data_IF_820024930173
#
_entry.id   IF_820024930173
#
_cell.length_a   1.000
_cell.length_b   1.000
_cell.length_c   1.000
_cell.angle_alpha   90.00
_cell.angle_beta   90.00
_cell.angle_gamma   90.00
#
_symmetry.space_group_name_H-M   'P 1'
#
loop_
_entity.id
_entity.type
_entity.pdbx_description
1 polymer ?
#
# COMPACT_ATOMS: atom_id res chain seq x y z
N UNK A 1 1.22 -4.72 30.04
CA UNK A 1 0.95 -4.38 28.64
C UNK A 1 0.86 -5.72 27.90
N UNK A 2 -0.30 -5.98 26.79
CA UNK A 2 -0.01 -7.28 26.06
C UNK A 2 1.18 -7.41 25.49
N UNK A 3 1.87 -8.46 25.18
CA UNK A 3 3.12 -8.61 24.75
C UNK A 3 2.92 -8.37 23.11
N UNK A 4 3.71 -6.84 22.30
CA UNK A 4 4.27 -6.65 21.24
C UNK A 4 4.12 -7.79 20.48
N UNK A 5 3.57 -7.79 19.60
CA UNK A 5 3.40 -9.18 18.45
C UNK A 5 4.45 -8.59 17.15
N UNK A 6 5.59 -9.40 16.44
CA UNK A 6 5.47 -9.22 15.36
C UNK A 6 5.31 -8.80 14.67
N UNK A 7 5.12 -7.61 13.76
CA UNK A 7 4.56 -7.51 12.01
C UNK A 7 3.86 -8.63 11.56
N UNK A 8 2.48 -8.67 11.14
CA UNK A 8 2.27 -10.25 10.68
C UNK A 8 2.67 -9.85 8.74
N UNK A 9 3.15 -8.77 8.45
CA UNK A 9 3.18 -8.36 7.25
C UNK A 9 4.38 -6.68 6.89
N UNK A 10 5.23 -6.64 6.19
CA UNK A 10 5.64 -5.34 6.15
C UNK A 10 5.60 -4.99 4.35
N UNK A 11 5.73 -3.48 4.08
CA UNK A 11 5.29 -3.32 2.82
C UNK A 11 6.80 -2.38 2.68
N UNK A 12 7.80 -3.26 1.99
CA UNK A 12 9.09 -2.67 1.59
C UNK A 12 9.44 -1.61 0.36
N UNK A 13 8.48 -1.73 -0.76
CA UNK A 13 8.56 -1.00 -2.00
C UNK A 13 7.37 -0.52 -2.95
N UNK A 14 7.55 0.49 -3.72
CA UNK A 14 6.56 1.08 -4.15
C UNK A 14 6.99 0.66 -5.83
N UNK A 15 6.28 0.30 -6.96
CA UNK A 15 6.63 -0.62 -8.12
C UNK A 15 5.76 -0.10 -8.92
N UNK A 16 6.75 0.24 -10.47
CA UNK A 16 5.37 0.67 -11.81
C UNK A 16 5.49 -0.81 -12.53
N UNK A 17 4.55 -1.25 -13.05
CA UNK A 17 4.41 -2.04 -14.05
C UNK A 17 5.16 -1.51 -15.94
N UNK A 18 6.39 -1.60 -16.45
CA UNK A 18 6.63 -1.69 -17.61
C UNK A 18 6.40 -3.05 -18.43
N UNK A 19 7.31 -2.99 -19.85
CA UNK A 19 6.96 -4.06 -20.65
C UNK A 19 7.41 -5.23 -20.15
N UNK A 20 8.97 -4.82 -18.95
CA UNK A 20 9.96 -5.52 -18.84
C UNK A 20 9.80 -6.05 -17.44
N UNK A 21 8.58 -5.61 -17.00
CA UNK A 21 8.23 -5.95 -15.10
C UNK A 21 8.02 -5.20 -14.58
N UNK A 22 8.51 -5.37 -13.13
CA UNK A 22 8.49 -4.35 -12.22
C UNK A 22 9.50 -3.62 -12.11
N UNK A 23 9.26 -1.92 -11.74
CA UNK A 23 10.66 -1.20 -12.08
C UNK A 23 10.31 -0.68 -10.42
N UNK A 24 10.79 0.09 -9.54
CA UNK A 24 11.07 0.60 -8.44
C UNK A 24 10.37 1.80 -8.56
N UNK A 25 9.13 2.44 -8.01
CA UNK A 25 8.52 3.71 -8.13
C UNK A 25 9.08 4.72 -7.24
N UNK A 26 9.87 5.72 -7.53
CA UNK A 26 10.54 6.71 -6.64
C UNK A 26 10.83 7.77 -7.06
N UNK A 27 10.93 8.74 -6.38
CA UNK A 27 11.10 10.44 -6.69
C UNK A 27 12.35 10.60 -8.42
N UNK A 28 13.16 9.64 -8.44
CA UNK A 28 14.22 9.34 -9.45
C UNK A 28 13.47 8.87 -10.33
N UNK A 29 12.37 8.02 -10.61
CA UNK A 29 11.71 6.80 -11.48
C UNK A 29 10.05 7.42 -11.21
N UNK A 30 10.50 8.99 -12.14
CA UNK A 30 8.69 9.61 -11.99
C UNK A 30 7.07 8.76 -13.35
N UNK A 31 6.20 8.68 -12.34
CA UNK A 31 5.60 8.14 -13.69
C UNK A 31 4.85 9.27 -14.48
N UNK A 32 4.46 8.80 -15.78
CA UNK A 32 4.17 10.25 -17.16
C UNK A 32 2.47 9.90 -16.57
N UNK A 33 2.05 11.02 -16.89
CA UNK A 33 0.33 11.38 -16.65
C UNK A 33 -0.64 10.24 -17.74
N UNK A 34 0.32 9.54 -18.43
CA UNK A 34 -0.21 8.38 -19.12
C UNK A 34 -0.40 7.34 -18.18
N UNK A 35 0.87 6.64 -17.83
CA UNK A 35 1.02 5.51 -16.58
C UNK A 35 0.00 5.65 -15.60
N UNK A 36 0.20 7.16 -14.67
CA UNK A 36 -1.03 7.59 -14.04
C UNK A 36 -2.66 7.48 -13.93
N UNK A 37 -2.65 7.21 -14.96
CA UNK A 37 -3.86 6.88 -16.39
C UNK A 37 -4.27 5.23 -16.34
N UNK A 38 -3.27 4.69 -16.36
CA UNK A 38 -3.98 3.54 -17.25
C UNK A 38 -2.89 2.33 -16.35
N UNK A 39 -2.32 2.63 -15.07
CA UNK A 39 -0.89 1.71 -14.83
C UNK A 39 -1.30 1.54 -13.01
N UNK A 40 -1.81 0.73 -13.00
CA UNK A 40 -1.69 0.37 -11.30
C UNK A 40 -0.47 0.80 -10.30
N UNK A 41 -0.16 1.30 -9.54
CA UNK A 41 0.86 0.78 -8.62
C UNK A 41 0.64 -0.17 -7.57
N UNK A 42 1.91 -1.03 -7.70
CA UNK A 42 2.30 -2.64 -7.16
C UNK A 42 3.00 -1.92 -5.66
N UNK A 43 2.95 -2.67 -4.94
CA UNK A 43 3.41 -2.68 -3.31
C UNK A 43 4.21 -4.16 -3.40
N UNK A 44 5.64 -3.80 -2.88
CA UNK A 44 6.28 -5.38 -2.29
C UNK A 44 5.91 -5.54 -0.73
N UNK A 45 5.61 -6.96 -0.42
CA UNK A 45 5.38 -7.45 0.89
C UNK A 45 6.04 -8.17 1.54
N UNK A 46 6.93 -7.90 2.33
CA UNK A 46 7.47 -8.93 3.21
C UNK A 46 7.28 -9.68 4.05
N UNK A 47 6.65 -11.03 4.52
CA UNK A 47 5.92 -11.47 5.27
C UNK A 47 6.56 -12.07 6.83
N UNK A 48 6.84 -11.85 7.62
CA UNK A 48 7.10 -11.79 8.60
C UNK A 48 7.27 -13.14 9.58
N UNK A 49 8.24 -13.97 10.04
CA UNK A 49 9.35 -15.03 10.51
C UNK A 49 7.86 -15.90 11.36
N UNK A 50 6.88 -14.87 11.70
CA UNK A 50 5.96 -15.74 12.85
C UNK A 50 4.92 -16.70 11.89
N UNK A 51 5.04 -18.28 12.17
CA UNK A 51 4.21 -19.12 11.83
C UNK A 51 3.13 -18.47 12.09
N UNK A 52 1.94 -18.77 11.26
CA UNK A 52 0.48 -18.82 11.76
C UNK A 52 -0.59 -18.37 11.29
N UNK A 53 -0.68 -18.74 10.10
CA UNK A 53 -2.29 -19.41 9.35
C UNK A 53 -2.95 -17.84 9.42
N UNK A 54 -3.10 -16.63 9.91
CA UNK A 54 -4.30 -15.29 9.54
C UNK A 54 -3.56 -14.84 8.37
N UNK A 55 -5.09 -14.91 7.15
CA UNK A 55 -5.30 -13.81 6.54
C UNK A 55 -5.15 -12.33 6.69
N UNK A 56 -4.49 -11.44 5.60
CA UNK A 56 -4.03 -10.10 6.20
C UNK A 56 -4.86 -9.00 5.67
N UNK A 57 -5.16 -8.27 6.51
CA UNK A 57 -5.95 -6.86 6.30
C UNK A 57 -5.12 -5.49 5.51
N UNK A 58 -5.18 -5.19 4.75
CA UNK A 58 -4.02 -4.01 4.26
C UNK A 58 -4.96 -2.70 3.88
N UNK A 59 -4.09 -1.21 4.13
CA UNK A 59 -5.06 -0.30 3.96
C UNK A 59 -3.84 0.70 3.27
N UNK A 60 -4.21 1.47 2.13
CA UNK A 60 -3.31 2.77 1.27
C UNK A 60 -3.84 3.99 1.92
N UNK A 61 -2.99 4.85 2.20
CA UNK A 61 -2.77 6.26 2.77
C UNK A 61 -2.22 6.64 1.90
N UNK A 62 -2.91 7.28 0.74
CA UNK A 62 -2.15 8.39 -0.22
C UNK A 62 -2.09 9.95 -0.17
N UNK A 63 -1.43 10.48 0.27
CA UNK A 63 -1.10 12.22 0.23
C UNK A 63 -2.55 12.54 1.75
N UNK A 64 -2.02 11.80 2.58
CA UNK A 64 -2.95 11.82 3.72
C UNK A 64 -4.19 11.81 4.12
N UNK A 65 -5.09 11.64 2.68
CA UNK A 65 -5.84 11.07 2.54
C UNK A 65 -6.57 10.00 3.45
N UNK A 66 -7.86 9.75 4.38
CA UNK A 66 -8.39 8.86 4.39
C UNK A 66 -8.05 7.17 3.98
N UNK A 67 -7.78 6.27 4.58
CA UNK A 67 -6.85 5.07 4.29
C UNK A 67 -8.11 4.52 3.50
N UNK A 68 -7.89 3.81 2.42
CA UNK A 68 -8.32 3.06 1.28
C UNK A 68 -8.27 1.58 1.97
N UNK A 69 -9.09 0.73 2.01
CA UNK A 69 -8.85 -0.78 1.63
C UNK A 69 -8.68 -1.20 0.46
N UNK A 70 -7.55 -2.20 0.94
CA UNK A 70 -7.19 -2.71 -0.19
C UNK A 70 -7.86 -3.86 -0.09
N UNK A 71 -7.39 -5.04 -1.30
CA UNK A 71 -8.22 -6.37 -0.97
C UNK A 71 -7.05 -7.18 0.36
N UNK A 72 -8.58 -8.27 0.94
CA UNK A 72 -7.68 -8.78 2.15
C UNK A 72 -7.15 -10.23 1.52
N UNK A 73 -5.74 -10.49 1.80
CA UNK A 73 -4.84 -11.23 1.61
C UNK A 73 -5.30 -12.80 2.07
N UNK A 74 -5.95 -13.64 1.47
CA UNK A 74 -6.55 -15.21 2.01
C UNK A 74 -5.48 -15.97 1.96
N UNK A 75 -4.93 -16.64 3.03
CA UNK A 75 -3.45 -17.85 3.19
C UNK A 75 -4.81 -19.21 2.31
N UNK A 76 -3.41 -19.36 1.02
CA UNK A 76 -3.88 -20.60 0.75
C UNK A 76 -4.03 -20.30 -1.26
N UNK A 77 -4.29 -18.91 -1.26
CA UNK A 77 -4.87 -18.64 -2.45
C UNK A 77 -3.70 -17.54 -2.76
N UNK A 78 -3.64 -16.44 -2.09
CA UNK A 78 -2.55 -15.32 -2.56
C UNK A 78 -1.36 -15.12 -1.59
N UNK A 79 -1.17 -15.84 -0.96
CA UNK A 79 0.40 -15.23 0.42
C UNK A 79 1.09 -16.17 0.06
N UNK A 80 2.20 -16.77 -0.54
CA UNK A 80 3.27 -17.44 -0.49
C UNK A 80 4.00 -17.32 0.94
N UNK A 81 5.14 -18.30 1.33
CA UNK A 81 5.81 -18.79 2.21
C UNK A 81 7.07 -18.29 2.19
N UNK A 82 7.21 -17.08 2.81
CA UNK A 82 8.66 -16.45 3.00
C UNK A 82 9.52 -16.54 2.33
N UNK A 83 8.97 -15.35 1.77
CA UNK A 83 9.36 -14.91 0.05
C UNK A 83 8.54 -13.52 0.19
N UNK A 84 9.45 -12.13 -0.60
CA UNK A 84 8.94 -10.71 -1.29
C UNK A 84 8.30 -11.41 -2.51
N UNK A 85 7.07 -10.57 -2.37
CA UNK A 85 6.01 -10.66 -3.74
C UNK A 85 5.10 -9.74 -3.56
N UNK A 86 4.20 -9.17 -4.78
CA UNK A 86 3.53 -8.40 -5.27
C UNK A 86 2.20 -8.59 -4.94
N UNK A 87 1.47 -8.51 -3.93
CA UNK A 87 0.14 -9.56 -3.92
C UNK A 87 -1.40 -8.63 -4.59
N UNK A 88 -1.04 -7.63 -4.70
CA UNK A 88 -2.04 -6.63 -5.18
C UNK A 88 -1.54 -5.41 -5.73
N UNK A 89 -2.28 -4.31 -6.46
CA UNK A 89 -2.15 -2.94 -6.34
C UNK A 89 -2.64 -2.02 -5.62
N UNK A 90 -2.84 -0.84 -6.18
CA UNK A 90 -3.75 0.58 -5.99
C UNK A 90 -4.04 1.48 -7.21
N UNK A 91 -4.93 2.01 -7.84
CA UNK A 91 -4.88 3.29 -8.09
C UNK A 91 -4.74 4.28 -7.71
N UNK A 92 -4.19 5.10 -8.29
CA UNK A 92 -3.71 6.51 -8.05
C UNK A 92 -4.83 7.57 -8.77
N UNK A 93 -5.45 7.83 -7.00
CA UNK A 93 -6.82 8.28 -7.14
C UNK A 93 -7.56 9.54 -8.34
N UNK A 94 -8.53 8.79 -8.80
CA UNK A 94 -8.93 10.19 -10.17
C UNK A 94 -8.95 11.72 -9.91
N UNK A 95 -8.68 12.11 -10.85
CA UNK A 95 -8.47 13.51 -10.94
C UNK A 95 -10.07 14.19 -11.19
N UNK A 96 -10.36 14.21 -9.66
CA UNK A 96 -11.44 14.90 -8.72
C UNK A 96 -10.78 15.48 -7.67
N UNK A 97 -11.49 16.49 -7.16
CA UNK A 97 -10.82 17.65 -6.48
C UNK A 97 -11.07 16.42 -4.67
N UNK A 98 -10.35 16.10 -4.09
CA UNK A 98 -10.12 15.22 -2.80
C UNK A 98 -9.34 16.39 -1.62
N UNK A 99 -9.91 15.76 -0.41
CA UNK A 99 -9.59 16.40 0.48
C UNK A 99 -8.67 15.32 1.51
N UNK A 100 -7.62 16.04 2.38
CA UNK A 100 -6.77 15.00 3.05
C UNK A 100 -7.47 14.85 4.51
N UNK A 101 -7.37 14.21 5.30
CA UNK A 101 -7.91 14.70 7.10
C UNK A 101 -7.90 15.93 7.77
N UNK A 102 -7.44 16.90 7.11
CA UNK A 102 -6.79 18.17 7.29
C UNK A 102 -8.34 19.02 6.99
N UNK A 103 -8.91 18.52 5.62
CA UNK A 103 -9.67 19.27 4.95
C UNK A 103 -8.67 19.90 3.93
N UNK A 104 -7.67 19.89 3.69
CA UNK A 104 -6.58 20.14 2.74
C UNK A 104 -7.14 20.12 1.31
N UNK A 105 -7.53 20.58 0.37
CA UNK A 105 -7.41 20.32 -1.02
C UNK A 105 -5.81 19.53 -1.53
N UNK A 106 -6.33 17.93 -2.27
CA UNK A 106 -5.62 17.57 -2.59
C UNK A 106 -5.44 16.84 -3.92
N UNK A 107 -4.99 17.22 -4.85
CA UNK A 107 -4.41 16.56 -6.70
C UNK A 107 -3.84 15.30 -6.91
N UNK A 108 -4.75 14.08 -6.91
CA UNK A 108 -4.05 12.60 -6.62
C UNK A 108 -3.07 12.28 -7.82
N UNK A 109 -3.43 13.11 -8.76
CA UNK A 109 -2.80 12.69 -10.34
C UNK A 109 -1.99 14.36 -11.11
N UNK A 110 -2.01 14.91 -10.12
CA UNK A 110 -1.18 16.47 -10.47
C UNK A 110 0.34 15.94 -10.80
N UNK A 111 1.24 16.56 -11.34
CA UNK A 111 2.28 16.97 -11.57
C UNK A 111 2.94 16.86 -9.98
N UNK A 112 3.96 16.46 -9.67
CA UNK A 112 4.59 16.81 -8.39
C UNK A 112 4.90 15.11 -7.69
N UNK A 113 5.12 15.28 -6.19
CA UNK A 113 5.63 14.53 -5.24
C UNK A 113 4.44 13.61 -4.02
N UNK A 114 4.20 12.69 -4.59
CA UNK A 114 2.95 11.77 -3.49
C UNK A 114 3.79 11.40 -3.03
N UNK A 115 2.85 11.12 -1.74
CA UNK A 115 3.55 9.97 -0.48
C UNK A 115 1.66 9.04 -0.29
N UNK A 116 2.73 8.16 -0.17
CA UNK A 116 2.13 6.54 -0.03
C UNK A 116 2.76 6.26 1.52
N UNK A 117 1.47 5.65 2.71
CA UNK A 117 1.88 4.64 3.52
C UNK A 117 0.91 3.42 3.91
N UNK A 118 1.36 2.14 4.12
CA UNK A 118 0.59 1.20 4.37
C UNK A 118 0.26 0.99 5.17
N UNK A 119 -0.95 0.61 5.54
CA UNK A 119 -1.26 -0.51 7.27
C UNK A 119 -1.44 -1.62 7.11
N UNK A 120 -0.77 -2.68 7.67
CA UNK A 120 -0.90 -3.97 7.80
C UNK A 120 -1.51 -4.67 8.79
N UNK A 121 -2.25 -5.73 8.78
CA UNK A 121 -2.49 -6.20 10.23
C UNK A 121 -3.17 -7.74 9.94
N UNK A 122 -3.57 -8.55 11.13
CA UNK A 122 -4.26 -9.76 10.84
C UNK A 122 -5.50 -9.31 10.89
N UNK A 123 -6.33 -10.36 9.48
CA UNK A 123 -7.56 -10.18 9.48
C UNK A 123 -8.31 -10.80 10.54
N UNK A 124 -9.55 -10.38 11.32
CA UNK A 124 -9.80 -10.89 12.04
C UNK A 124 -11.42 -11.73 11.42
N UNK A 125 -12.00 -12.19 12.33
CA UNK A 125 -13.11 -13.03 11.69
C UNK A 125 -14.06 -12.12 10.99
N UNK A 126 -14.95 -12.19 10.11
CA UNK A 126 -15.81 -11.21 8.90
C UNK A 126 -16.64 -10.51 10.29
N UNK A 127 -17.07 -8.86 10.06
CA UNK A 127 -18.31 -8.31 10.53
C UNK A 127 -17.52 -7.58 11.66
N UNK A 128 -15.97 -8.26 12.29
CA UNK A 128 -15.10 -7.32 12.88
C UNK A 128 -14.77 -6.15 12.30
N UNK A 129 -14.37 -4.76 13.35
CA UNK A 129 -13.52 -3.79 12.37
C UNK A 129 -12.21 -4.49 12.38
N UNK A 130 -11.54 -3.72 11.22
CA UNK A 130 -10.15 -3.78 10.78
C UNK A 130 -9.62 -3.28 12.24
N UNK A 131 -8.12 -4.09 12.48
CA UNK A 131 -7.81 -3.70 13.74
C UNK A 131 -6.01 -3.62 12.98
N UNK A 132 -5.13 -2.34 13.11
CA UNK A 132 -4.16 -2.45 13.19
C UNK A 132 -2.92 -2.27 14.09
N UNK A 133 -3.33 -2.49 15.33
CA UNK A 133 -2.66 -2.71 16.77
C UNK A 133 -1.28 -3.44 16.27
N UNK A 134 -0.03 -2.73 16.93
CA UNK A 134 0.74 -4.17 17.14
C UNK A 134 0.30 -5.61 18.00
N UNK A 135 -0.37 -5.40 18.76
CA UNK A 135 -1.24 -6.53 19.41
C UNK A 135 -1.68 -7.39 18.27
N UNK A 136 -1.96 -6.67 17.08
CA UNK A 136 -2.59 -7.73 16.41
C UNK A 136 -1.92 -7.96 15.01
N UNK A 137 -0.48 -7.70 15.79
CA UNK A 137 0.67 -7.98 14.29
C UNK A 137 0.57 -6.63 13.49
N UNK A 138 -0.40 -6.00 14.00
CA UNK A 138 -0.65 -4.56 13.13
C UNK A 138 1.56 -3.78 12.86
N UNK A 139 1.16 -2.98 11.56
CA UNK A 139 2.47 -2.38 11.26
C UNK A 139 2.27 -1.03 10.56
N UNK A 140 2.69 -0.07 10.58
CA UNK A 140 2.33 1.00 9.35
C UNK A 140 3.79 0.99 8.83
N UNK A 141 4.23 1.00 7.65
CA UNK A 141 5.58 2.08 6.88
C UNK A 141 5.90 3.06 7.22
N UNK A 142 6.89 2.97 6.42
CA UNK A 142 7.36 4.67 6.48
C UNK A 142 6.82 4.99 5.13
N UNK A 143 7.20 6.22 4.86
CA UNK A 143 6.57 7.63 3.98
C UNK A 143 7.30 6.60 2.69
N UNK A 144 6.56 6.34 1.92
CA UNK A 144 6.79 6.16 0.24
C UNK A 144 6.73 7.48 -0.21
N UNK A 145 7.56 7.96 -1.16
CA UNK A 145 7.44 9.02 -2.22
C UNK A 145 7.59 8.64 -3.22
N UNK A 146 6.78 9.22 -4.38
CA UNK A 146 7.12 9.06 -5.86
C UNK A 146 7.12 10.51 -6.67
N UNK A 147 7.35 10.21 -8.10
CA UNK A 147 7.18 11.41 -8.52
C UNK A 147 5.92 10.99 -9.38
N UNK A 148 5.06 12.25 -9.91
CA UNK A 148 4.37 12.32 -11.45
C UNK A 148 4.96 13.16 -12.17
N UNK A 149 5.51 13.08 -13.28
CA UNK A 149 5.97 14.11 -14.04
C UNK A 149 4.67 15.17 -15.03
N UNK A 150 5.25 16.20 -14.85
CA UNK A 150 4.90 17.09 -15.39
C UNK A 150 4.50 17.09 -17.25
N UNK A 151 5.57 16.45 -17.94
CA UNK A 151 5.54 16.28 -19.36
C UNK A 151 5.09 15.34 -20.12
N UNK A 152 4.28 15.43 -20.96
CA UNK A 152 3.21 14.10 -22.02
C UNK A 152 4.30 13.84 -22.46
#
# INVERSE_FOLDING_TARGET
MPPETAPAATVTGLYRGTFSGLEPLTKETPLSLEEVRRNPVFYELDLGDTPGEADLIIDVIYDNMQPQRLTDLMRGTDIPRGVRFWPDWFEVPPYREMRDVTGRRVYPRAPGIHTVRFRTGRRKRPGLARDFSPANGGYTSPLFEFAISGEP
#
